data_IF_151555355083
#
_entry.id   IF_151555355083
#
_cell.length_a   1.000
_cell.length_b   1.000
_cell.length_c   1.000
_cell.angle_alpha   90.00
_cell.angle_beta   90.00
_cell.angle_gamma   90.00
#
_symmetry.space_group_name_H-M   'P 1'
#
loop_
_entity.id
_entity.type
_entity.pdbx_description
1 polymer ?
#
# COMPACT_ATOMS: atom_id res chain seq x y z
N UNK A 1 5.92 4.81 -5.40
CA UNK A 1 6.71 4.41 -4.38
C UNK A 1 7.93 5.09 -5.16
N UNK A 2 8.18 4.95 -6.44
CA UNK A 2 9.59 5.57 -6.97
C UNK A 2 9.96 6.45 -6.49
N UNK A 3 9.15 7.59 -6.08
CA UNK A 3 9.38 8.83 -5.52
C UNK A 3 9.99 8.71 -4.02
N UNK A 4 9.82 7.82 -3.47
CA UNK A 4 9.89 7.72 -2.19
C UNK A 4 11.38 6.45 -1.91
N UNK A 5 11.57 5.80 -3.12
CA UNK A 5 12.58 4.73 -2.75
C UNK A 5 14.34 4.96 -3.10
N UNK A 6 14.78 4.94 -2.30
CA UNK A 6 16.41 5.30 -2.24
C UNK A 6 16.97 4.14 -2.32
N UNK A 7 18.42 4.36 -3.42
CA UNK A 7 19.30 3.01 -2.85
C UNK A 7 20.60 3.78 -3.38
N UNK A 8 21.24 3.68 -2.54
CA UNK A 8 22.73 4.17 -2.72
C UNK A 8 24.24 3.28 -2.74
N UNK A 9 23.40 2.09 -2.85
CA UNK A 9 24.25 1.06 -3.12
C UNK A 9 24.75 0.44 -4.45
N UNK A 10 26.21 0.26 -4.73
CA UNK A 10 26.73 0.02 -5.62
C UNK A 10 26.61 -1.74 -5.48
N UNK A 11 25.70 -2.20 -6.06
CA UNK A 11 25.74 -4.03 -6.21
C UNK A 11 25.08 -4.28 -7.22
N UNK A 12 25.80 -5.27 -7.82
CA UNK A 12 25.67 -5.45 -9.18
C UNK A 12 24.14 -6.67 -8.71
N UNK A 13 24.53 -7.47 -9.62
CA UNK A 13 23.27 -8.89 -9.22
C UNK A 13 23.19 -9.39 -7.68
N UNK A 14 21.85 -8.98 -7.20
CA UNK A 14 21.71 -9.35 -5.68
C UNK A 14 20.62 -10.45 -5.71
N UNK A 15 20.55 -11.18 -4.92
CA UNK A 15 19.40 -11.90 -4.08
C UNK A 15 19.45 -11.25 -2.45
N UNK A 16 18.02 -10.14 -2.59
CA UNK A 16 17.74 -9.68 -1.58
C UNK A 16 16.41 -10.52 -0.57
N UNK A 17 17.44 -10.76 0.41
CA UNK A 17 16.53 -11.50 1.77
C UNK A 17 16.35 -10.99 2.80
N UNK A 18 14.36 -10.95 2.95
CA UNK A 18 14.24 -10.22 4.31
C UNK A 18 12.92 -11.47 4.88
N UNK A 19 13.63 -11.68 5.94
CA UNK A 19 12.63 -13.13 6.79
C UNK A 19 12.02 -12.42 7.99
N UNK A 20 10.80 -11.98 8.20
CA UNK A 20 10.92 -11.95 10.02
C UNK A 20 10.63 -13.16 10.54
N UNK A 21 11.02 -14.17 10.36
CA UNK A 21 11.49 -15.60 11.08
C UNK A 21 12.47 -16.08 11.00
N UNK A 22 13.26 -16.49 11.80
CA UNK A 22 14.75 -17.65 11.59
C UNK A 22 14.21 -19.15 11.07
N UNK A 23 14.61 -19.71 10.21
CA UNK A 23 14.42 -21.22 9.86
C UNK A 23 15.98 -21.04 9.20
N UNK A 24 16.08 -22.78 9.47
CA UNK A 24 17.60 -22.96 9.29
C UNK A 24 17.58 -23.65 7.62
N UNK A 25 16.42 -23.98 7.20
CA UNK A 25 16.21 -24.33 6.11
C UNK A 25 15.85 -23.19 4.62
N UNK A 26 15.71 -22.38 5.02
CA UNK A 26 15.52 -20.91 4.28
C UNK A 26 17.01 -20.98 3.87
N UNK A 27 17.85 -20.83 4.53
CA UNK A 27 19.37 -20.49 4.48
C UNK A 27 19.86 -21.65 3.35
N UNK A 28 19.72 -22.68 3.30
CA UNK A 28 19.87 -23.97 2.88
C UNK A 28 19.57 -23.60 0.98
N UNK A 29 18.21 -23.06 1.09
CA UNK A 29 17.54 -23.09 -0.22
C UNK A 29 17.84 -21.00 -0.58
N UNK A 30 18.54 -20.36 0.23
CA UNK A 30 18.69 -19.57 -0.32
C UNK A 30 20.35 -19.28 -0.65
N UNK A 31 21.41 -20.44 0.11
CA UNK A 31 22.68 -20.52 -0.62
C UNK A 31 22.61 -21.17 -2.15
N UNK A 32 21.91 -22.31 -1.96
CA UNK A 32 21.74 -23.13 -3.32
C UNK A 32 21.01 -22.11 -4.21
N UNK A 33 20.11 -21.36 -4.39
CA UNK A 33 19.51 -19.99 -5.31
C UNK A 33 20.92 -19.48 -5.79
N UNK A 34 21.77 -19.07 -4.84
CA UNK A 34 22.76 -18.11 -4.79
C UNK A 34 23.56 -18.45 -5.50
N UNK A 35 24.02 -19.83 -5.28
CA UNK A 35 25.48 -20.68 -6.20
C UNK A 35 24.79 -20.67 -7.94
N UNK A 36 23.66 -21.59 -7.81
CA UNK A 36 22.47 -21.46 -9.33
C UNK A 36 23.03 -19.99 -10.21
N UNK A 37 22.50 -19.16 -9.45
CA UNK A 37 22.56 -17.85 -10.47
C UNK A 37 23.60 -17.17 -10.22
N UNK A 38 24.55 -17.11 -9.53
CA UNK A 38 25.74 -16.58 -9.48
C UNK A 38 25.92 -15.41 -8.70
N UNK A 39 24.74 -14.86 -8.09
CA UNK A 39 24.24 -13.51 -7.26
C UNK A 39 24.71 -13.40 -5.84
N UNK A 40 24.84 -12.46 -5.36
CA UNK A 40 25.66 -11.97 -3.90
C UNK A 40 24.08 -12.29 -3.37
N UNK A 41 24.45 -12.53 -1.80
CA UNK A 41 22.96 -12.38 -0.85
C UNK A 41 22.76 -11.11 -0.46
N UNK A 42 22.46 -10.45 -0.11
CA UNK A 42 21.91 -9.07 0.90
C UNK A 42 20.89 -9.14 1.40
N UNK A 43 21.14 -9.23 2.79
CA UNK A 43 19.87 -9.25 4.30
C UNK A 43 19.77 -8.01 4.52
N UNK A 44 18.54 -7.89 4.70
CA UNK A 44 18.08 -6.60 5.95
C UNK A 44 17.56 -7.67 7.03
N UNK A 45 18.49 -7.30 8.56
CA UNK A 45 17.77 -8.30 9.60
C UNK A 45 16.91 -7.76 10.06
N UNK A 46 15.47 -8.55 10.00
CA UNK A 46 14.58 -8.17 11.16
C UNK A 46 14.51 -8.88 12.65
N UNK A 47 15.38 -9.96 12.48
CA UNK A 47 15.66 -10.35 13.89
C UNK A 47 16.90 -10.71 14.48
N UNK A 48 17.29 -10.64 15.47
CA UNK A 48 18.44 -10.15 16.38
C UNK A 48 19.13 -11.85 16.23
N UNK A 49 20.26 -12.17 14.97
CA UNK A 49 20.44 -13.36 14.95
C UNK A 49 21.83 -13.52 14.13
N UNK A 50 22.79 -14.17 14.38
CA UNK A 50 24.18 -14.61 13.93
C UNK A 50 23.55 -15.58 12.85
N UNK A 51 24.45 -14.12 11.04
CA UNK A 51 23.83 -15.29 9.80
C UNK A 51 25.12 -15.94 9.67
N UNK A 52 24.96 -17.05 9.70
CA UNK A 52 26.02 -18.26 8.76
C UNK A 52 26.59 -18.68 7.59
N UNK A 53 25.82 -17.53 6.97
CA UNK A 53 25.69 -17.40 5.51
C UNK A 53 26.84 -16.41 4.73
N UNK A 54 27.62 -16.44 3.73
CA UNK A 54 28.19 -15.57 2.83
C UNK A 54 27.76 -14.34 2.34
N UNK A 55 27.35 -13.63 3.29
CA UNK A 55 26.21 -12.47 3.00
C UNK A 55 26.72 -11.03 3.10
N UNK A 56 26.52 -10.27 2.28
CA UNK A 56 26.24 -8.87 2.95
C UNK A 56 24.79 -8.16 3.53
N UNK A 57 25.10 -8.01 5.19
CA UNK A 57 24.24 -7.67 5.78
C UNK A 57 24.32 -6.33 6.08
N UNK A 58 23.01 -5.77 6.05
CA UNK A 58 22.29 -4.43 5.70
C UNK A 58 22.34 -4.14 7.06
N UNK A 59 22.63 -2.87 7.96
CA UNK A 59 21.89 -2.69 9.16
C UNK A 59 21.60 -1.17 8.78
N UNK A 60 20.62 -0.76 9.27
CA UNK A 60 20.23 0.46 10.23
C UNK A 60 19.27 1.30 8.64
N UNK A 61 18.59 0.08 7.87
CA UNK A 61 17.67 0.45 6.63
C UNK A 61 16.74 0.71 7.05
N UNK A 62 16.17 1.97 6.61
CA UNK A 62 14.93 2.93 6.71
C UNK A 62 14.27 2.12 5.70
N UNK A 63 12.44 2.24 5.54
CA UNK A 63 11.82 2.16 4.57
C UNK A 63 12.08 2.17 3.56
N UNK A 64 12.12 3.38 3.11
CA UNK A 64 12.94 3.96 1.84
C UNK A 64 14.26 3.29 0.75
N UNK A 65 15.26 2.96 1.47
CA UNK A 65 16.67 2.00 1.04
C UNK A 65 15.60 0.67 0.97
N UNK A 66 14.82 -0.01 2.44
CA UNK A 66 14.47 -0.98 1.90
C UNK A 66 13.52 -1.43 0.33
N UNK A 67 13.00 -0.42 0.09
CA UNK A 67 12.44 -0.19 -0.87
C UNK A 67 13.00 -0.24 -1.96
N UNK A 68 14.14 0.41 -2.09
CA UNK A 68 15.11 0.88 -2.86
C UNK A 68 15.38 -0.44 -3.32
N UNK A 69 16.25 -1.15 -2.23
CA UNK A 69 16.60 -2.71 -2.13
C UNK A 69 16.15 -3.61 -2.95
N UNK A 70 14.56 -3.70 -2.77
CA UNK A 70 13.56 -4.61 -3.73
C UNK A 70 13.05 -4.07 -4.78
N UNK A 71 13.40 -2.76 -5.44
CA UNK A 71 13.35 -2.73 -6.84
C UNK A 71 14.03 -2.68 -7.27
N UNK A 72 15.80 -2.98 -6.71
CA UNK A 72 16.91 -2.92 -7.70
C UNK A 72 17.26 -4.50 -7.29
N UNK A 73 17.10 -5.27 -6.74
CA UNK A 73 17.28 -6.76 -6.71
C UNK A 73 17.01 -7.07 -8.35
N UNK A 74 18.27 -8.32 -7.93
CA UNK A 74 17.56 -9.32 -9.75
C UNK A 74 16.85 -10.82 -8.98
N UNK A 75 17.18 -11.17 -7.89
CA UNK A 75 16.19 -11.97 -6.98
C UNK A 75 15.50 -11.24 -5.93
N UNK A 76 13.92 -12.05 -5.61
CA UNK A 76 13.89 -12.03 -3.69
C UNK A 76 13.40 -13.18 -3.33
N UNK A 77 13.85 -13.46 -2.06
CA UNK A 77 13.40 -14.35 -1.32
C UNK A 77 12.89 -13.98 0.40
N UNK A 78 11.71 -14.21 0.20
CA UNK A 78 11.05 -13.74 1.73
C UNK A 78 10.06 -14.51 2.56
N UNK A 79 9.64 -14.30 3.49
CA UNK A 79 8.58 -15.00 4.33
C UNK A 79 7.96 -13.85 4.99
N UNK A 80 8.15 -12.47 4.11
CA UNK A 80 7.17 -11.37 4.49
C UNK A 80 6.18 -11.03 3.61
N UNK A 81 4.88 -11.02 3.84
CA UNK A 81 3.74 -10.32 2.87
C UNK A 81 4.32 -9.23 2.18
N UNK A 82 4.84 -7.96 2.74
CA UNK A 82 5.25 -6.80 2.35
C UNK A 82 6.40 -6.89 1.19
N UNK A 83 7.46 -8.04 1.63
CA UNK A 83 8.24 -8.89 0.73
C UNK A 83 7.91 -9.42 -0.86
N UNK A 84 6.49 -9.73 -0.61
CA UNK A 84 5.91 -10.48 -1.87
C UNK A 84 5.09 -9.42 -2.69
N UNK A 85 4.20 -8.11 -1.76
CA UNK A 85 3.62 -7.08 -2.90
C UNK A 85 4.73 -6.00 -3.20
N UNK A 86 5.66 -6.16 -2.54
CA UNK A 86 6.75 -5.39 -3.59
C UNK A 86 7.70 -5.97 -4.56
N UNK A 87 7.41 -6.92 -4.16
CA UNK A 87 8.04 -8.21 -5.90
C UNK A 87 7.17 -7.96 -6.57
N UNK A 88 5.77 -7.93 -6.40
CA UNK A 88 4.88 -7.78 -7.49
C UNK A 88 4.94 -6.73 -8.12
N UNK A 89 5.02 -5.66 -7.54
CA UNK A 89 5.02 -3.76 -7.97
C UNK A 89 5.90 -3.91 -8.73
N UNK A 90 7.38 -4.18 -8.19
CA UNK A 90 8.49 -4.15 -8.98
C UNK A 90 9.13 -4.84 -10.09
N UNK A 91 8.08 -5.52 -10.36
CA UNK A 91 7.72 -7.40 -11.14
C UNK A 91 9.29 -7.99 -11.33
N UNK A 92 9.74 -8.33 -9.78
CA UNK A 92 10.91 -9.21 -9.10
C UNK A 92 10.84 -10.34 -9.43
N UNK A 93 11.70 -11.39 -9.71
CA UNK A 93 11.66 -12.74 -10.11
C UNK A 93 11.78 -12.89 -8.36
N UNK A 94 10.87 -14.04 -7.41
CA UNK A 94 11.19 -13.96 -6.23
C UNK A 94 10.22 -15.44 -5.67
N UNK A 95 10.55 -15.96 -4.66
CA UNK A 95 10.31 -17.10 -3.89
C UNK A 95 10.25 -16.26 -2.63
N UNK A 96 8.73 -17.11 -2.04
CA UNK A 96 7.89 -16.33 -0.80
C UNK A 96 8.22 -17.95 -0.35
N UNK A 97 8.69 -17.78 1.15
CA UNK A 97 8.78 -19.25 2.09
C UNK A 97 7.89 -19.06 3.10
N UNK A 98 7.31 -20.20 3.28
CA UNK A 98 6.66 -20.79 4.37
C UNK A 98 6.63 -19.93 5.53
N UNK A 99 6.46 -19.31 6.63
CA UNK A 99 6.71 -18.59 7.94
C UNK A 99 6.28 -20.00 9.21
N UNK A 100 4.95 -20.10 9.10
CA UNK A 100 4.64 -20.97 9.58
C UNK A 100 4.21 -22.16 9.01
N UNK A 101 4.17 -23.24 9.71
CA UNK A 101 2.82 -24.17 9.34
C UNK A 101 1.81 -24.20 9.19
N UNK A 102 0.70 -25.10 8.30
CA UNK A 102 -0.08 -24.01 7.73
C UNK A 102 -1.26 -25.00 9.20
N UNK A 103 -0.81 -25.90 10.30
CA UNK A 103 -1.58 -25.93 10.99
C UNK A 103 -1.67 -25.36 12.36
N UNK A 104 -0.07 -24.18 12.23
CA UNK A 104 -0.63 -23.64 13.28
C UNK A 104 -1.16 -22.53 13.64
N UNK A 105 -1.91 -22.42 14.73
CA UNK A 105 -2.92 -21.50 15.02
C UNK A 105 -2.58 -20.49 14.96
N UNK A 106 -1.40 -19.48 14.66
CA UNK A 106 -1.46 -18.46 14.99
C UNK A 106 -0.56 -17.82 13.22
N UNK A 107 -0.99 -19.00 12.25
CA UNK A 107 -0.71 -19.08 10.96
C UNK A 107 -1.28 -17.31 10.26
N UNK A 108 -0.29 -17.17 9.52
CA UNK A 108 -0.94 -15.79 9.15
C UNK A 108 -0.56 -16.11 6.94
N UNK A 109 -0.27 -16.90 6.76
CA UNK A 109 0.28 -17.73 5.32
C UNK A 109 -1.22 -17.63 4.97
N UNK A 110 -2.38 -17.22 5.27
CA UNK A 110 -3.93 -16.81 4.28
C UNK A 110 -3.67 -15.90 3.17
N UNK A 111 -2.52 -14.62 3.45
CA UNK A 111 -2.55 -13.32 3.02
C UNK A 111 -1.82 -14.03 2.19
N UNK A 112 -0.89 -14.68 2.27
CA UNK A 112 0.01 -14.91 1.41
C UNK A 112 -0.34 -15.83 -0.03
N UNK A 113 -1.51 -16.80 0.09
CA UNK A 113 -1.94 -17.67 -0.56
C UNK A 113 -2.98 -16.73 -1.10
N UNK A 114 -3.80 -16.18 -0.54
CA UNK A 114 -5.05 -15.40 -1.46
C UNK A 114 -4.42 -14.28 -2.21
N UNK A 115 -3.01 -13.30 -1.86
CA UNK A 115 -2.07 -12.88 -2.81
C UNK A 115 -1.56 -13.08 -3.84
N UNK A 116 -1.20 -14.39 -3.95
CA UNK A 116 -0.51 -15.51 -4.95
C UNK A 116 -1.58 -15.53 -5.86
N UNK A 117 -2.80 -16.42 -5.46
CA UNK A 117 -3.83 -16.76 -5.93
C UNK A 117 -4.49 -15.63 -6.55
N UNK A 118 -4.48 -14.50 -6.18
CA UNK A 118 -5.16 -13.14 -6.92
C UNK A 118 -4.48 -13.22 -8.59
N UNK A 119 -3.49 -13.20 -8.18
CA UNK A 119 -2.71 -12.89 -9.47
C UNK A 119 -1.45 -13.98 -10.08
N UNK A 120 -2.06 -15.16 -9.59
CA UNK A 120 -1.77 -16.64 -10.09
C UNK A 120 -0.32 -16.61 -10.22
N UNK A 121 0.01 -16.38 -9.30
CA UNK A 121 1.92 -16.41 -8.62
C UNK A 121 1.93 -17.65 -7.81
N UNK A 122 1.10 -18.37 -7.75
CA UNK A 122 1.08 -19.87 -6.80
C UNK A 122 2.18 -20.82 -6.63
N UNK A 123 3.02 -20.58 -7.98
CA UNK A 123 4.17 -21.56 -8.15
C UNK A 123 5.25 -20.60 -7.46
N UNK A 124 5.71 -19.33 -7.12
CA UNK A 124 6.15 -18.66 -6.12
C UNK A 124 6.29 -19.22 -4.91
N UNK A 125 5.45 -19.84 -4.39
CA UNK A 125 5.37 -20.05 -3.01
C UNK A 125 5.96 -21.25 -2.79
N UNK A 126 7.07 -21.11 -1.66
CA UNK A 126 8.01 -22.75 -1.40
C UNK A 126 9.31 -22.82 -1.58
N UNK A 127 9.78 -23.75 -1.70
CA UNK A 127 11.30 -24.27 -2.33
C UNK A 127 10.76 -24.50 -3.59
N UNK A 128 11.13 -23.37 -5.11
CA UNK A 128 10.94 -23.79 -6.13
C UNK A 128 11.83 -24.21 -6.71
N UNK A 129 12.11 -25.32 -7.65
CA UNK A 129 13.52 -25.32 -8.29
C UNK A 129 13.21 -24.65 -9.69
N UNK A 130 12.17 -24.00 -10.20
CA UNK A 130 12.00 -22.64 -11.07
C UNK A 130 12.18 -21.47 -11.13
N UNK A 131 13.52 -21.64 -10.22
CA UNK A 131 14.00 -19.93 -10.55
C UNK A 131 14.41 -19.24 -11.35
N UNK A 132 14.58 -19.57 -12.83
CA UNK A 132 14.94 -19.54 -14.00
C UNK A 132 13.83 -19.18 -14.95
N UNK A 133 12.99 -19.25 -14.60
CA UNK A 133 11.64 -18.99 -15.29
C UNK A 133 10.88 -17.65 -15.10
N UNK A 134 11.08 -16.76 -15.35
CA UNK A 134 10.91 -15.11 -15.36
C UNK A 134 9.76 -15.22 -15.59
N UNK A 135 8.77 -14.69 -14.56
CA UNK A 135 7.64 -15.34 -14.42
C UNK A 135 7.48 -13.79 -15.63
N UNK A 136 6.26 -14.29 -16.65
CA UNK A 136 5.99 -12.92 -17.59
C UNK A 136 4.96 -12.34 -17.09
N UNK A 137 5.17 -10.92 -16.61
CA UNK A 137 4.42 -10.08 -15.77
C UNK A 137 3.33 -9.23 -16.69
N UNK A 138 3.28 -9.08 -17.27
CA UNK A 138 2.09 -8.84 -18.30
C UNK A 138 0.89 -8.86 -17.59
N UNK A 139 0.28 -10.38 -17.41
CA UNK A 139 -0.68 -10.21 -17.39
C UNK A 139 -1.24 -9.94 -15.74
N UNK A 140 0.05 -9.75 -14.82
CA UNK A 140 0.21 -9.94 -13.19
C UNK A 140 0.15 -7.84 -13.54
N UNK A 141 1.20 -7.21 -14.28
CA UNK A 141 0.23 -5.75 -14.18
C UNK A 141 -0.99 -5.47 -14.66
N UNK A 142 -1.47 -6.40 -15.71
CA UNK A 142 -3.02 -5.92 -16.06
C UNK A 142 -3.65 -6.15 -14.96
N UNK A 143 -3.81 -7.19 -14.10
CA UNK A 143 -4.45 -7.35 -13.28
C UNK A 143 -4.33 -6.03 -12.03
N UNK A 144 -2.84 -6.08 -11.50
CA UNK A 144 -2.43 -4.67 -10.45
C UNK A 144 -3.13 -3.18 -11.12
N UNK A 145 -3.09 -3.10 -12.17
CA UNK A 145 -3.85 -1.76 -12.67
C UNK A 145 -5.16 -2.07 -12.51
N UNK A 146 -5.81 -2.62 -13.01
CA UNK A 146 -6.75 -3.26 -12.25
C UNK A 146 -7.53 -2.55 -11.43
N UNK A 147 -6.78 -3.42 -9.83
CA UNK A 147 -7.39 -3.55 -8.93
C UNK A 147 -6.84 -2.10 -8.05
N UNK A 148 -5.89 -1.28 -8.85
CA UNK A 148 -5.55 -0.05 -8.27
C UNK A 148 -6.39 0.97 -8.57
N UNK A 149 -6.98 0.84 -10.28
CA UNK A 149 -7.96 1.66 -10.60
C UNK A 149 -9.45 1.37 -9.66
N UNK A 150 -9.69 0.08 -9.28
CA UNK A 150 -11.17 0.29 -8.42
C UNK A 150 -10.85 0.42 -7.48
N UNK A 151 -9.96 0.51 -6.48
CA UNK A 151 -9.39 0.76 -5.33
C UNK A 151 -9.65 2.54 -5.15
N UNK A 152 -9.30 2.90 -6.38
CA UNK A 152 -9.06 4.57 -6.32
C UNK A 152 -10.36 4.55 -7.02
N UNK A 153 -11.11 4.04 -7.44
CA UNK A 153 -12.45 4.15 -7.90
C UNK A 153 -13.47 4.70 -6.56
N UNK A 154 -13.35 3.41 -5.75
CA UNK A 154 -13.87 3.57 -4.67
C UNK A 154 -13.49 4.07 -3.26
N UNK A 155 -12.14 4.74 -3.52
CA UNK A 155 -12.06 5.83 -2.51
C UNK A 155 -12.41 6.66 -2.72
N UNK A 156 -12.44 7.81 -3.99
CA UNK A 156 -12.78 8.67 -5.07
C UNK A 156 -14.43 8.62 -4.35
N UNK A 157 -15.03 7.48 -4.09
CA UNK A 157 -16.51 7.33 -3.92
C UNK A 157 -16.61 7.79 -2.43
N UNK A 158 -16.06 7.31 -2.00
CA UNK A 158 -15.95 7.03 -0.50
C UNK A 158 -15.56 8.35 0.58
N UNK A 159 -14.44 8.84 -0.04
CA UNK A 159 -13.89 9.78 0.27
C UNK A 159 -14.85 11.09 -0.44
N UNK A 160 -15.78 11.12 -1.31
CA UNK A 160 -16.01 12.36 -2.01
C UNK A 160 -16.37 13.18 -0.80
N UNK A 161 -15.43 14.11 -0.79
CA UNK A 161 -15.99 15.22 0.08
C UNK A 161 -17.11 16.29 -0.51
N UNK A 162 -18.19 15.81 0.31
CA UNK A 162 -19.20 16.63 -0.35
C UNK A 162 -19.07 18.13 -0.14
N UNK A 163 -19.33 18.76 -0.89
CA UNK A 163 -19.24 20.72 -0.99
C UNK A 163 -20.13 20.85 0.17
N UNK A 164 -19.39 21.46 0.83
CA UNK A 164 -20.79 22.66 1.77
C UNK A 164 -21.96 22.89 1.16
N UNK A 165 -22.43 22.89 -0.38
CA UNK A 165 -23.39 22.67 -0.92
C UNK A 165 -24.01 21.66 -1.34
N UNK A 166 -23.31 20.52 -0.97
CA UNK A 166 -24.15 19.07 -0.79
C UNK A 166 -24.68 18.65 0.73
N UNK A 167 -24.57 19.49 1.49
CA UNK A 167 -25.48 19.20 2.62
C UNK A 167 -26.30 19.35 3.15
N UNK A 168 -27.55 18.06 3.19
CA UNK A 168 -28.64 18.35 3.11
C UNK A 168 -29.47 19.14 3.53
N UNK A 169 -30.02 20.06 3.26
CA UNK A 169 -30.93 21.57 3.65
C UNK A 169 -31.36 21.16 4.88
N UNK A 170 -31.95 19.76 5.41
CA UNK A 170 -32.87 20.09 6.81
C UNK A 170 -31.14 19.45 7.55
N UNK A 171 -30.00 19.10 7.62
CA UNK A 171 -28.99 19.63 8.22
C UNK A 171 -27.74 21.27 8.18
N UNK A 172 -28.63 21.67 7.19
CA UNK A 172 -28.14 23.08 7.05
C UNK A 172 -28.55 24.32 7.81
N UNK A 173 -28.35 24.72 9.41
CA UNK A 173 -28.72 25.63 9.86
C UNK A 173 -28.15 27.39 9.41
N UNK A 174 -28.01 27.16 8.01
CA UNK A 174 -28.29 28.88 7.38
C UNK A 174 -26.97 29.76 7.98
N UNK A 175 -26.32 29.03 9.08
CA UNK A 175 -24.83 30.32 9.97
C UNK A 175 -23.97 31.03 9.23
N UNK A 176 -23.96 30.95 7.86
CA UNK A 176 -23.04 31.72 7.10
C UNK A 176 -21.44 30.86 7.41
N UNK A 177 -20.63 30.12 8.60
CA UNK A 177 -19.33 30.10 8.95
C UNK A 177 -18.47 29.63 7.70
N UNK A 178 -19.55 28.81 6.66
CA UNK A 178 -18.91 28.23 5.26
C UNK A 178 -18.77 29.77 4.60
N UNK A 179 -19.28 30.44 4.20
CA UNK A 179 -18.65 31.78 3.40
C UNK A 179 -17.82 32.49 4.27
N UNK A 180 -17.59 33.05 5.24
CA UNK A 180 -16.66 33.31 5.84
C UNK A 180 -15.18 32.62 6.53
N UNK A 181 -15.32 31.52 6.33
CA UNK A 181 -13.97 31.27 5.99
C UNK A 181 -13.00 30.83 4.71
N UNK A 182 -13.95 30.77 3.90
CA UNK A 182 -13.58 30.35 2.35
C UNK A 182 -12.48 31.78 2.11
N UNK A 183 -11.19 31.03 1.98
CA UNK A 183 -10.06 31.74 1.75
C UNK A 183 -10.28 32.33 0.52
N UNK A 184 -11.05 31.93 -0.67
CA UNK A 184 -11.13 32.41 -2.26
C UNK A 184 -12.43 33.54 -1.94
N UNK A 185 -13.60 33.50 -1.08
CA UNK A 185 -14.81 33.77 -0.74
C UNK A 185 -15.54 33.53 -2.05
N UNK A 186 -15.31 32.68 -2.38
CA UNK A 186 -16.37 32.06 -3.64
C UNK A 186 -17.83 31.58 -3.24
N UNK A 187 -18.04 30.95 -1.93
CA UNK A 187 -19.70 31.10 -1.23
C UNK A 187 -20.59 31.95 -0.60
N UNK A 188 -21.06 31.96 -1.23
CA UNK A 188 -22.24 33.29 -1.23
C UNK A 188 -23.66 32.46 -0.25
N UNK A 189 -24.09 32.98 0.59
CA UNK A 189 -25.39 32.70 0.92
C UNK A 189 -26.66 33.42 0.40
N UNK A 190 -27.41 32.32 -0.16
CA UNK A 190 -28.54 32.17 -1.00
C UNK A 190 -29.94 32.28 -0.35
N UNK A 191 -30.54 33.00 -0.11
CA UNK A 191 -32.02 32.27 0.08
C UNK A 191 -32.74 31.59 -0.61
N UNK A 192 -33.39 30.35 0.14
CA UNK A 192 -34.35 29.11 -1.15
C UNK A 192 -35.84 29.60 -0.46
N UNK A 193 -36.75 29.08 -1.12
CA UNK A 193 -38.26 28.74 -1.18
C UNK A 193 -38.55 28.44 0.21
N UNK A 194 -37.35 27.92 0.97
CA UNK A 194 -38.04 27.83 2.26
C UNK A 194 -37.85 28.97 3.48
N UNK A 195 -37.20 30.23 2.37
CA UNK A 195 -36.58 30.89 3.68
C UNK A 195 -35.28 31.24 4.63
N UNK A 196 -34.69 30.39 4.12
CA UNK A 196 -33.35 29.86 4.89
C UNK A 196 -32.49 30.21 3.86
N UNK A 197 -31.29 30.79 4.26
CA UNK A 197 -30.10 30.85 3.63
C UNK A 197 -29.17 29.63 3.71
N UNK A 198 -28.86 29.18 2.00
CA UNK A 198 -27.47 28.10 1.48
C UNK A 198 -26.56 28.44 1.26
N UNK A 199 -25.58 27.79 1.67
CA UNK A 199 -24.31 28.37 0.53
C UNK A 199 -24.55 27.83 -0.88
N UNK A 200 -23.97 28.29 -1.47
CA UNK A 200 -23.46 28.50 -3.35
C UNK A 200 -22.55 28.64 -3.12
N UNK A 201 -21.48 28.02 -4.01
CA UNK A 201 -20.29 27.67 -4.19
C UNK A 201 -20.00 28.08 -6.02
N UNK A 202 -19.26 29.13 -5.86
CA UNK A 202 -18.55 29.73 -7.24
C UNK A 202 -17.60 28.38 -7.45
N UNK A 203 -17.97 27.56 -8.26
CA UNK A 203 -16.78 26.20 -9.05
C UNK A 203 -15.70 27.23 -9.45
N UNK A 204 -16.10 27.92 -9.97
CA UNK A 204 -14.81 28.48 -11.25
C UNK A 204 -13.37 29.30 -10.10
N UNK A 205 -13.67 29.86 -8.76
CA UNK A 205 -13.22 30.46 -8.06
C UNK A 205 -12.89 29.00 -6.66
N UNK A 206 -13.14 27.89 -6.51
CA UNK A 206 -13.10 27.36 -5.47
C UNK A 206 -11.64 26.28 -5.99
N UNK A 207 -11.38 26.55 -4.82
CA UNK A 207 -9.89 26.11 -4.82
C UNK A 207 -9.96 24.22 -4.54
N UNK A 208 -10.70 23.69 -3.85
CA UNK A 208 -10.80 22.43 -3.23
C UNK A 208 -9.91 22.58 -1.76
N UNK A 209 -10.11 23.54 -0.92
CA UNK A 209 -9.11 23.55 0.13
C UNK A 209 -9.97 22.97 1.09
N UNK A 210 -11.53 22.29 0.97
CA UNK A 210 -11.99 22.01 1.96
C UNK A 210 -12.38 22.64 3.20
N UNK A 211 -11.73 23.62 4.01
CA UNK A 211 -12.11 24.77 4.87
C UNK A 211 -13.51 24.83 5.39
N UNK A 212 -14.51 25.00 4.85
CA UNK A 212 -15.45 25.29 4.78
C UNK A 212 -16.54 24.12 5.28
N UNK A 213 -16.07 22.45 4.70
CA UNK A 213 -16.83 21.80 4.94
C UNK A 213 -15.90 21.16 6.87
N UNK A 214 -14.62 21.33 6.33
CA UNK A 214 -14.36 20.87 8.10
C UNK A 214 -14.37 22.12 9.42
N UNK A 215 -14.73 23.13 8.89
CA UNK A 215 -15.23 23.93 9.89
C UNK A 215 -16.77 24.16 10.21
N UNK A 216 -17.46 23.76 9.44
CA UNK A 216 -19.12 23.24 9.43
C UNK A 216 -19.57 22.19 10.58
N UNK A 217 -20.15 23.07 11.52
CA UNK A 217 -20.66 22.18 13.00
C UNK A 217 -22.07 21.23 12.47
N UNK A 218 -22.13 21.71 11.41
CA UNK A 218 -23.40 20.11 11.13
C UNK A 218 -22.32 19.16 10.02
N UNK A 219 -21.31 18.92 9.59
CA UNK A 219 -20.75 17.95 8.67
C UNK A 219 -20.00 17.38 9.45
N UNK A 220 -19.24 17.89 10.79
CA UNK A 220 -19.00 16.68 12.15
C UNK A 220 -20.00 15.90 12.70
N UNK A 221 -21.21 16.12 12.52
CA UNK A 221 -22.62 15.50 13.23
C UNK A 221 -22.54 14.38 11.99
N UNK A 222 -22.85 14.81 11.01
CA UNK A 222 -23.13 13.60 10.04
C UNK A 222 -22.39 12.85 9.70
N UNK A 223 -20.50 13.16 9.90
CA UNK A 223 -20.04 12.08 9.59
C UNK A 223 -19.48 11.12 10.50
N UNK A 224 -20.04 11.98 11.85
CA UNK A 224 -19.98 10.84 12.83
C UNK A 224 -21.15 9.64 12.87
N UNK A 225 -22.36 10.06 12.21
CA UNK A 225 -22.95 8.95 12.01
C UNK A 225 -23.04 8.03 10.62
N UNK A 226 -22.29 8.50 9.43
CA UNK A 226 -22.05 7.40 8.89
C UNK A 226 -20.89 6.72 9.29
N UNK A 227 -19.95 6.79 10.10
CA UNK A 227 -18.67 5.95 10.66
C UNK A 227 -19.47 5.03 11.69
N UNK A 228 -20.80 5.00 12.15
CA UNK A 228 -21.27 3.85 12.45
C UNK A 228 -22.35 3.09 12.06
N UNK A 229 -22.77 3.35 10.74
CA UNK A 229 -23.33 2.62 9.75
C UNK A 229 -22.37 1.69 8.89
N UNK A 230 -20.98 1.80 9.19
CA UNK A 230 -19.72 1.02 8.37
C UNK A 230 -19.34 0.63 9.31
N UNK A 231 -19.90 0.26 10.66
CA UNK A 231 -18.98 -0.63 11.57
C UNK A 231 -20.59 -1.39 12.51
N UNK A 232 -21.79 -1.23 11.80
CA UNK A 232 -22.51 -2.58 12.36
C UNK A 232 -23.03 -3.44 10.92
#
# INVERSE_FOLDING_TARGET
>A
WDKVSKYNLNLDNYIFCYFLSWNEDYWKYVENVSQQLGYQIVIVPSVKQTYQVNAKILKNIGPEEWVGLVKNASYVITDSFHGTVFSIIYNKPFTVLKRFSDDNPRSQNSRIYTLLEHYNLTNRLGTTTDIFNLQEYTKVNSQVEYDRRYALEWLNNVLKVEKVEDIPHANCNGCGLCSVVCPKQCIEMKEKHDGFLYPHVNKKDCIGCDLCIKKCPEYSFIAREKVKQVYA
#
